data_IF_704646572642
#
_entry.id   IF_704646572642
#
_cell.length_a   1.000
_cell.length_b   1.000
_cell.length_c   1.000
_cell.angle_alpha   90.00
_cell.angle_beta   90.00
_cell.angle_gamma   90.00
#
_symmetry.space_group_name_H-M   'P 1'
#
loop_
_entity.id
_entity.type
_entity.pdbx_description
1 polymer ?
#
# COMPACT_ATOMS: atom_id res chain seq x y z
N UNK A 1 -14.45 11.65 -22.22
CA UNK A 1 -14.33 11.17 -21.90
C UNK A 1 -14.38 10.43 -22.36
N UNK A 2 -14.67 10.51 -21.85
CA UNK A 2 -14.53 9.76 -21.81
C UNK A 2 -15.40 9.71 -21.61
N UNK A 3 -15.16 10.76 -21.33
CA UNK A 3 -15.41 10.69 -21.11
C UNK A 3 -16.39 10.17 -21.30
N UNK A 4 -16.10 10.74 -21.14
CA UNK A 4 -17.06 10.77 -21.24
C UNK A 4 -18.34 10.40 -21.03
N UNK A 5 -18.28 9.75 -21.13
CA UNK A 5 -19.94 9.64 -20.22
C UNK A 5 -19.67 9.85 -19.58
N UNK A 6 -20.55 10.55 -19.05
CA UNK A 6 -20.82 11.23 -17.41
C UNK A 6 -21.23 9.88 -17.21
N UNK A 7 -22.71 8.97 -18.02
CA UNK A 7 -22.63 8.55 -17.05
C UNK A 7 -22.35 7.58 -17.07
N UNK A 8 -22.11 6.93 -17.58
CA UNK A 8 -21.28 5.66 -17.10
C UNK A 8 -20.84 5.36 -16.18
N UNK A 9 -20.15 5.92 -16.59
CA UNK A 9 -19.65 6.05 -15.37
C UNK A 9 -19.42 5.34 -14.34
N UNK A 10 -19.86 5.69 -13.96
CA UNK A 10 -20.71 5.21 -12.97
C UNK A 10 -19.57 4.45 -12.75
N UNK A 11 -20.23 3.70 -12.78
CA UNK A 11 -20.06 2.62 -12.21
C UNK A 11 -18.83 1.73 -12.12
N UNK A 12 -18.02 1.88 -12.88
CA UNK A 12 -16.96 1.48 -12.56
C UNK A 12 -16.35 2.20 -11.62
N UNK A 13 -17.05 2.50 -11.49
CA UNK A 13 -16.37 3.31 -10.61
C UNK A 13 -15.14 2.55 -9.41
N UNK A 14 -15.33 1.47 -9.38
CA UNK A 14 -14.19 1.00 -8.85
C UNK A 14 -13.18 1.15 -8.57
N UNK A 15 -12.88 1.24 -9.71
CA UNK A 15 -11.31 1.83 -10.16
C UNK A 15 -11.37 3.36 -9.93
N UNK A 16 -10.05 3.42 -9.50
CA UNK A 16 -9.82 5.06 -9.11
C UNK A 16 -8.78 5.44 -10.05
N UNK A 17 -8.17 4.75 -11.33
CA UNK A 17 -6.92 5.15 -11.89
C UNK A 17 -7.72 4.49 -13.04
N UNK A 18 -7.03 5.22 -14.51
CA UNK A 18 -7.02 4.34 -15.52
C UNK A 18 -6.00 3.11 -15.88
N UNK A 19 -6.75 2.48 -16.70
CA UNK A 19 -6.01 1.53 -17.09
C UNK A 19 -4.75 2.28 -17.68
N UNK A 20 -4.50 3.15 -18.06
CA UNK A 20 -3.14 3.76 -18.86
C UNK A 20 -2.40 4.52 -18.06
N UNK A 21 -2.85 4.63 -16.62
CA UNK A 21 -2.16 5.35 -15.92
C UNK A 21 -1.07 4.14 -15.37
N UNK A 22 -0.06 5.11 -15.24
CA UNK A 22 1.39 3.85 -14.82
C UNK A 22 0.94 4.69 -13.18
N UNK A 23 1.08 3.42 -12.41
CA UNK A 23 0.63 3.54 -10.86
C UNK A 23 2.29 2.99 -10.33
N UNK A 24 2.30 4.14 -9.93
CA UNK A 24 3.60 3.94 -8.58
C UNK A 24 3.90 3.51 -7.76
N UNK A 25 2.35 3.49 -6.59
CA UNK A 25 2.65 2.80 -5.28
C UNK A 25 1.48 1.92 -4.92
N UNK A 26 1.99 0.71 -4.49
CA UNK A 26 0.78 -0.18 -3.91
C UNK A 26 0.96 -0.31 -2.80
N UNK A 27 -0.20 0.01 -2.45
CA UNK A 27 -0.35 -0.34 -0.68
C UNK A 27 -1.41 -1.71 -0.37
N UNK A 28 -0.62 -2.49 0.57
CA UNK A 28 -1.02 -3.47 0.58
C UNK A 28 -1.13 -3.78 1.94
N UNK A 29 -3.39 -3.40 2.40
CA UNK A 29 -3.45 -3.54 3.76
C UNK A 29 -4.85 -4.24 4.22
N UNK A 30 -4.70 -4.86 4.88
CA UNK A 30 -6.29 -5.56 5.31
C UNK A 30 -7.20 -4.83 5.90
N UNK A 31 -8.14 -5.59 6.16
CA UNK A 31 -9.15 -4.73 7.39
C UNK A 31 -9.31 -3.24 7.49
N UNK A 32 -9.21 -2.30 6.59
CA UNK A 32 -8.99 -1.05 6.66
C UNK A 32 -10.70 -0.70 6.75
N UNK A 33 -10.71 -0.03 8.07
CA UNK A 33 -12.38 0.43 8.24
C UNK A 33 -12.05 1.16 9.04
N UNK A 34 -13.49 2.29 9.67
CA UNK A 34 -13.46 3.13 10.36
C UNK A 34 -12.29 4.31 10.61
N UNK A 35 -11.88 4.71 11.74
CA UNK A 35 -10.75 5.66 12.10
C UNK A 35 -9.44 5.25 11.43
N UNK A 36 -9.52 3.11 11.24
CA UNK A 36 -8.06 3.16 10.65
C UNK A 36 -8.20 3.99 9.45
N UNK A 37 -9.02 3.80 8.48
CA UNK A 37 -9.24 4.02 6.79
C UNK A 37 -9.40 5.62 6.88
N UNK A 38 -10.02 6.52 7.85
CA UNK A 38 -9.68 7.72 7.92
C UNK A 38 -7.95 8.43 7.78
N UNK A 39 -7.34 7.54 9.57
CA UNK A 39 -5.66 7.99 9.33
C UNK A 39 -5.11 7.29 8.11
N UNK A 40 -5.48 6.20 7.31
CA UNK A 40 -4.73 5.66 6.18
C UNK A 40 -4.90 7.08 4.96
N UNK A 41 -5.93 7.78 5.02
CA UNK A 41 -6.06 8.36 3.84
C UNK A 41 -5.40 10.09 4.15
N UNK A 42 -4.79 9.83 5.80
CA UNK A 42 -4.23 11.02 5.72
C UNK A 42 -2.94 10.85 5.66
N UNK A 43 -2.44 9.47 5.98
CA UNK A 43 -1.21 8.87 5.91
C UNK A 43 -0.89 9.44 4.37
N UNK A 44 -1.41 9.07 3.09
CA UNK A 44 -1.59 9.04 2.19
C UNK A 44 -1.70 10.95 1.61
N UNK A 45 -2.41 11.23 2.12
CA UNK A 45 -2.21 12.91 1.49
C UNK A 45 -0.74 13.43 2.57
N UNK A 46 -0.47 13.16 3.20
CA UNK A 46 0.83 13.78 3.74
C UNK A 46 2.41 13.45 3.04
N UNK A 47 1.43 12.43 1.71
CA UNK A 47 3.01 12.15 0.91
C UNK A 47 2.25 12.75 -0.30
N UNK A 48 1.71 13.31 -0.74
CA UNK A 48 0.64 13.96 -1.93
C UNK A 48 -0.06 12.82 -2.79
N UNK A 49 -0.78 12.36 -1.78
CA UNK A 49 -1.17 10.79 -2.79
C UNK A 49 -2.62 10.68 -2.14
N UNK A 50 -3.33 10.20 -2.72
CA UNK A 50 -4.72 9.77 -2.78
C UNK A 50 -5.38 8.29 -3.46
N UNK A 51 -6.14 8.18 -2.81
CA UNK A 51 -6.24 6.84 -3.27
C UNK A 51 -6.83 6.64 -4.64
N UNK A 52 -7.13 7.66 -5.56
CA UNK A 52 -7.53 7.94 -6.61
C UNK A 52 -5.89 8.06 -7.51
N UNK A 53 -4.37 7.77 -6.90
CA UNK A 53 -3.08 8.00 -7.10
C UNK A 53 -2.65 6.66 -7.21
N UNK A 54 -3.04 5.85 -5.92
CA UNK A 54 -2.53 4.54 -5.30
C UNK A 54 -3.34 3.45 -6.29
N UNK A 55 -2.42 2.19 -6.19
CA UNK A 55 -3.50 0.54 -6.30
C UNK A 55 -3.52 0.72 -4.75
N UNK A 56 -4.56 -0.32 -4.22
CA UNK A 56 -4.67 -0.36 -2.79
C UNK A 56 -5.32 -2.17 -3.04
N UNK A 57 -4.64 -2.90 -2.19
CA UNK A 57 -4.83 -4.24 -2.34
C UNK A 57 -4.80 -4.55 -1.00
N UNK A 58 -5.72 -5.95 -1.18
CA UNK A 58 -5.49 -6.77 -0.05
C UNK A 58 -4.35 -7.73 -0.23
N UNK A 59 -3.91 -8.88 0.96
CA UNK A 59 -3.03 -9.67 0.92
C UNK A 59 -3.14 -10.35 0.20
N UNK A 60 -4.45 -10.94 -0.24
CA UNK A 60 -4.71 -12.20 -0.82
C UNK A 60 -4.56 -11.74 -2.61
N UNK A 61 -5.02 -10.28 -2.98
CA UNK A 61 -4.87 -9.69 -3.90
C UNK A 61 -3.41 -9.28 -4.30
N UNK A 62 -2.94 -9.04 -3.18
CA UNK A 62 -1.12 -9.01 -3.68
C UNK A 62 -0.55 -10.44 -4.09
N UNK A 63 -1.04 -11.54 -3.68
CA UNK A 63 -0.78 -12.62 -2.99
C UNK A 63 -0.56 -13.30 -4.78
N UNK A 64 -2.33 -13.11 -5.04
CA UNK A 64 -2.08 -13.57 -6.61
C UNK A 64 -2.02 -12.83 -7.64
N UNK A 65 -0.65 -12.16 -7.33
CA UNK A 65 0.09 -11.64 -8.38
C UNK A 65 -0.48 -9.94 -9.19
N UNK A 66 -1.52 -9.28 -8.36
CA UNK A 66 -2.06 -7.86 -8.80
C UNK A 66 -1.76 -7.00 -8.80
N UNK A 67 -0.22 -6.78 -8.12
CA UNK A 67 0.57 -5.68 -7.96
C UNK A 67 0.66 -4.94 -9.44
N UNK A 68 0.65 -3.72 -9.45
CA UNK A 68 0.98 -3.18 -10.60
C UNK A 68 1.80 -2.03 -10.28
N UNK A 69 2.00 -1.16 -9.05
CA UNK A 69 3.10 -0.43 -8.54
C UNK A 69 4.48 -0.87 -8.83
N UNK A 70 5.23 0.38 -8.47
CA UNK A 70 7.11 -0.17 -8.66
C UNK A 70 7.34 0.15 -7.57
N UNK A 71 6.86 0.14 -6.28
CA UNK A 71 6.94 -0.10 -4.97
C UNK A 71 5.94 -0.39 -4.57
N UNK A 72 5.92 -1.18 -2.92
CA UNK A 72 5.01 -1.74 -2.35
C UNK A 72 4.95 -1.79 -1.32
N UNK A 73 4.43 -1.14 -0.67
CA UNK A 73 4.12 -0.82 0.97
C UNK A 73 2.86 -1.70 1.50
N UNK A 74 3.53 -3.10 2.13
CA UNK A 74 2.55 -3.82 3.00
C UNK A 74 2.40 -3.36 4.63
N UNK A 75 1.65 -3.04 5.11
CA UNK A 75 1.18 -2.30 6.46
C UNK A 75 0.51 -3.56 7.36
N UNK A 76 1.06 -3.66 7.93
CA UNK A 76 0.67 -5.09 9.07
C UNK A 76 1.64 -5.86 9.84
N UNK A 77 1.73 -6.23 10.72
CA UNK A 77 2.87 -6.98 11.54
C UNK A 77 2.77 -8.50 10.80
N UNK A 78 1.90 -9.27 10.55
CA UNK A 78 1.82 -10.15 9.41
C UNK A 78 2.31 -10.31 7.97
N UNK A 79 2.61 -9.04 7.46
CA UNK A 79 2.68 -8.96 6.19
C UNK A 79 4.00 -9.84 5.25
N UNK A 80 4.98 -9.85 6.55
CA UNK A 80 6.47 -9.67 6.01
C UNK A 80 6.36 -11.90 5.75
N UNK A 81 5.46 -12.46 6.80
CA UNK A 81 4.86 -14.19 6.69
C UNK A 81 4.15 -14.06 5.44
N UNK A 82 2.84 -13.27 5.23
CA UNK A 82 2.28 -13.47 4.38
C UNK A 82 2.79 -13.25 3.17
N UNK A 83 3.47 -12.60 2.62
CA UNK A 83 3.90 -12.08 1.35
C UNK A 83 5.13 -12.06 0.93
N UNK A 84 6.29 -12.43 1.74
CA UNK A 84 7.38 -12.59 1.85
C UNK A 84 8.00 -13.98 2.72
N UNK A 85 7.15 -14.99 2.88
CA UNK A 85 7.27 -16.07 3.71
C UNK A 85 8.47 -15.86 4.59
N UNK A 86 8.85 -14.96 5.16
CA UNK A 86 9.83 -14.80 6.31
C UNK A 86 9.14 -14.92 7.96
N UNK A 87 10.25 -15.44 8.61
CA UNK A 87 9.59 -15.85 9.67
C UNK A 87 10.23 -14.40 10.48
N UNK A 88 11.11 -13.99 10.52
CA UNK A 88 11.42 -12.54 11.46
C UNK A 88 10.41 -11.93 11.52
N UNK A 89 10.69 -11.53 12.79
CA UNK A 89 9.80 -10.22 13.65
C UNK A 89 9.57 -9.18 12.76
N UNK A 90 8.44 -8.65 12.96
CA UNK A 90 7.96 -7.39 12.03
C UNK A 90 9.16 -6.24 12.47
N UNK A 91 9.34 -5.97 13.99
CA UNK A 91 10.02 -4.76 14.05
C UNK A 91 12.02 -4.68 13.02
N UNK A 92 12.12 -6.30 13.14
CA UNK A 92 13.07 -6.45 12.58
C UNK A 92 13.15 -6.21 11.28
N UNK A 93 12.27 -6.70 10.43
CA UNK A 93 11.56 -6.61 9.51
C UNK A 93 11.53 -4.79 8.82
N UNK A 94 10.79 -4.30 9.76
CA UNK A 94 10.80 -2.75 9.33
C UNK A 94 11.79 -2.44 8.90
N UNK A 95 11.86 -0.85 8.37
CA UNK A 95 13.22 -0.10 8.10
C UNK A 95 14.38 -0.72 6.95
N UNK A 96 13.61 -1.83 6.06
CA UNK A 96 14.81 -2.08 5.58
C UNK A 96 13.78 -2.59 4.22
N UNK A 97 14.24 -2.44 2.85
CA UNK A 97 13.41 -2.74 1.84
C UNK A 97 13.78 -4.19 1.30
N UNK A 98 12.21 -5.20 0.84
CA UNK A 98 12.68 -6.08 0.81
C UNK A 98 12.39 -6.28 -0.35
N UNK A 99 12.14 -7.64 -1.57
CA UNK A 99 12.21 -7.96 -2.70
C UNK A 99 11.08 -8.94 -2.71
N UNK A 100 9.52 -7.78 -3.54
CA UNK A 100 8.23 -9.07 -3.91
C UNK A 100 8.66 -9.38 -4.80
N UNK A 101 8.28 -10.81 -4.89
CA UNK A 101 8.49 -11.63 -6.30
C UNK A 101 7.05 -11.66 -7.44
N UNK A 102 7.31 -11.82 -8.28
CA UNK A 102 5.76 -11.42 -9.02
C UNK A 102 5.97 -11.86 -9.93
N UNK A 103 5.31 -12.61 -10.41
CA UNK A 103 5.75 -13.37 -12.00
C UNK A 103 7.26 -13.71 -12.66
N UNK A 104 7.75 -12.43 -13.35
CA UNK A 104 8.75 -12.31 -13.67
C UNK A 104 9.86 -11.26 -12.85
N UNK A 105 9.04 -10.40 -12.38
CA UNK A 105 9.59 -9.23 -11.36
C UNK A 105 9.48 -9.55 -9.87
N UNK A 106 10.43 -8.19 -10.09
CA UNK A 106 10.54 -8.56 -8.33
C UNK A 106 10.57 -6.89 -7.82
N UNK A 107 9.43 -6.39 -7.48
CA UNK A 107 9.36 -5.33 -6.40
C UNK A 107 10.12 -4.97 -5.01
N UNK A 108 10.15 -3.73 -5.25
CA UNK A 108 10.47 -3.58 -3.79
C UNK A 108 9.32 -3.29 -3.02
N UNK A 109 9.56 -3.85 -1.41
CA UNK A 109 8.51 -3.96 -0.55
C UNK A 109 9.01 -3.33 0.63
N UNK A 110 8.34 -2.38 1.05
CA UNK A 110 8.66 -2.05 2.75
C UNK A 110 7.81 -2.23 3.56
N UNK A 111 7.88 -2.94 4.50
CA UNK A 111 6.70 -3.50 5.79
C UNK A 111 6.72 -2.17 6.63
N UNK A 112 5.55 -1.62 7.40
CA UNK A 112 5.21 -0.69 8.12
C UNK A 112 4.07 -0.95 8.97
N UNK A 113 3.59 0.16 10.23
CA UNK A 113 2.37 -0.80 10.75
C UNK A 113 1.05 -0.31 10.24
N UNK A 114 0.23 -1.75 10.34
CA UNK A 114 -1.39 -0.63 9.80
C UNK A 114 -1.69 0.39 10.45
N UNK A 115 -2.70 1.12 10.25
CA UNK A 115 -3.55 2.03 11.14
C UNK A 115 -4.01 1.90 11.98
N UNK A 116 -4.74 0.71 12.62
CA UNK A 116 -5.29 0.51 13.61
C UNK A 116 -4.45 0.41 14.43
N UNK A 117 -2.87 0.02 14.36
CA UNK A 117 -1.87 0.00 14.94
C UNK A 117 -1.46 0.85 15.65
N UNK A 118 -1.22 1.86 14.84
CA UNK A 118 -1.37 3.51 15.10
C UNK A 118 -2.03 4.52 15.73
N UNK A 119 -3.33 4.05 15.60
CA UNK A 119 -4.47 4.58 16.29
C UNK A 119 -4.59 4.06 17.97
N UNK A 120 -3.59 2.86 18.09
CA UNK A 120 -3.71 2.68 19.75
C UNK A 120 -2.39 2.85 20.21
N UNK A 121 -1.30 3.26 18.87
CA UNK A 121 -0.01 3.58 19.61
C UNK A 121 0.47 4.36 18.90
N UNK A 122 -0.16 6.09 18.98
CA UNK A 122 0.54 6.88 17.89
C UNK A 122 1.90 7.44 18.35
N UNK A 123 3.03 7.17 19.00
CA UNK A 123 4.05 7.07 18.88
C UNK A 123 4.86 6.40 17.86
N UNK A 124 4.13 5.25 17.27
CA UNK A 124 4.88 5.24 16.25
C UNK A 124 4.68 5.35 14.72
N UNK A 125 3.88 6.48 15.26
CA UNK A 125 3.36 7.28 13.59
C UNK A 125 4.55 7.98 13.11
N UNK A 126 5.94 7.84 13.61
CA UNK A 126 7.44 8.67 13.21
C UNK A 126 7.86 7.50 12.93
N UNK A 127 7.95 6.70 13.02
CA UNK A 127 8.36 5.21 12.76
C UNK A 127 8.18 4.68 11.10
N UNK A 128 6.47 5.21 11.22
CA UNK A 128 5.86 4.47 9.66
C UNK A 128 6.27 5.97 8.99
N UNK A 129 6.35 6.70 9.46
CA UNK A 129 6.72 8.16 8.55
C UNK A 129 8.46 7.77 7.54
N UNK A 130 9.56 7.27 8.93
CA UNK A 130 10.68 6.67 8.30
C UNK A 130 10.68 5.64 7.57
N UNK A 131 9.20 4.91 7.14
CA UNK A 131 8.97 4.01 6.17
C UNK A 131 8.49 4.02 5.47
N UNK A 132 7.61 5.24 5.03
CA UNK A 132 7.08 5.69 3.64
C UNK A 132 8.36 6.58 3.20
N UNK A 133 9.33 7.59 3.73
CA UNK A 133 10.51 7.70 2.98
C UNK A 133 11.26 7.16 2.62
N UNK A 134 11.89 6.24 3.39
CA UNK A 134 12.51 4.88 2.73
C UNK A 134 11.84 4.19 1.20
N UNK A 135 10.60 4.22 1.14
CA UNK A 135 10.31 3.80 0.23
C UNK A 135 9.61 5.05 -1.06
N UNK A 136 9.73 5.89 -0.58
CA UNK A 136 9.85 7.30 -1.84
C UNK A 136 11.22 7.63 -1.96
N UNK A 137 12.52 7.14 -1.46
CA UNK A 137 13.55 7.05 -1.79
C UNK A 137 13.59 6.18 -3.27
N UNK A 138 13.41 5.32 -3.87
CA UNK A 138 13.09 4.19 -3.74
C UNK A 138 12.76 4.62 -5.86
N UNK A 139 12.30 5.89 -5.65
CA UNK A 139 11.20 5.83 -6.52
C UNK A 139 11.69 7.46 -7.33
#
# INVERSE_FOLDING_TARGET
PKASNPNAAPTEITQSYSENQEVVWTFVVDQLSGDAALLFDKILASLMLSRNTIQLLSSTEALAGKVNGQVVIAMGSQMGRQLLQMDDGFVELRGAVHSLEQAEDELPLVLTYHPEHLLKKPSDKAKTWQDLLLARSLI
#
